data_IF_113311781356
#
_entry.id   IF_113311781356
#
_cell.length_a   1.000
_cell.length_b   1.000
_cell.length_c   1.000
_cell.angle_alpha   90.00
_cell.angle_beta   90.00
_cell.angle_gamma   90.00
#
_symmetry.space_group_name_H-M   'P 1'
#
loop_
_entity.id
_entity.type
_entity.pdbx_description
1 polymer ?
#
# COMPACT_ATOMS: atom_id res chain seq x y z
N UNK A 1 44.90 -7.53 17.12
CA UNK A 1 43.38 -8.44 16.74
C UNK A 1 42.31 -8.41 17.48
N UNK A 2 41.01 -7.21 17.55
CA UNK A 2 39.92 -6.98 18.08
C UNK A 2 38.94 -6.76 17.39
N UNK A 3 37.84 -7.09 16.88
CA UNK A 3 36.82 -7.24 15.77
C UNK A 3 36.10 -5.88 16.49
N UNK A 4 35.55 -4.85 15.59
CA UNK A 4 34.29 -4.32 15.99
C UNK A 4 33.38 -4.87 16.05
N UNK A 5 32.70 -4.87 17.10
CA UNK A 5 30.64 -5.43 16.91
C UNK A 5 29.91 -4.30 17.40
N UNK A 6 29.83 -3.38 16.36
CA UNK A 6 28.18 -2.99 15.68
C UNK A 6 26.91 -3.12 16.29
N UNK A 7 26.94 -1.73 17.50
CA UNK A 7 25.75 -1.73 18.23
C UNK A 7 24.48 -0.71 17.04
N UNK A 8 24.30 -1.58 16.00
CA UNK A 8 23.19 -0.76 15.08
C UNK A 8 21.89 -1.02 15.99
N UNK A 9 21.32 0.39 16.35
CA UNK A 9 20.53 0.84 16.71
C UNK A 9 19.15 0.32 16.79
N UNK A 10 18.29 -0.22 16.79
CA UNK A 10 16.64 -1.06 16.36
C UNK A 10 16.30 0.83 16.31
N UNK A 11 15.88 1.42 15.44
CA UNK A 11 14.99 2.63 15.44
C UNK A 11 14.45 2.63 13.98
N UNK A 12 13.21 1.86 13.74
CA UNK A 12 12.23 1.86 12.93
C UNK A 12 11.13 2.47 13.79
N UNK A 13 11.46 3.81 13.91
CA UNK A 13 10.29 4.70 14.68
C UNK A 13 8.82 4.33 13.82
N UNK A 14 8.18 3.62 14.64
CA UNK A 14 6.35 4.13 14.41
C UNK A 14 5.87 4.84 14.71
N UNK A 15 6.38 6.37 14.20
CA UNK A 15 5.82 7.29 14.15
C UNK A 15 4.87 7.73 14.09
N UNK A 16 3.79 8.27 14.82
CA UNK A 16 1.96 8.27 14.42
C UNK A 16 2.26 9.13 13.08
N UNK A 17 1.16 9.15 12.13
CA UNK A 17 1.52 10.13 10.64
C UNK A 17 0.61 11.36 10.94
N UNK A 18 0.90 12.19 12.23
CA UNK A 18 0.61 13.13 11.80
C UNK A 18 1.18 14.68 11.33
N UNK A 19 1.29 14.58 10.22
CA UNK A 19 1.93 16.13 9.84
C UNK A 19 2.44 15.55 8.23
N UNK A 20 2.22 14.37 7.40
CA UNK A 20 2.70 14.28 6.13
C UNK A 20 1.50 14.69 5.06
N UNK A 21 2.30 15.86 4.15
CA UNK A 21 1.78 16.39 3.29
C UNK A 21 1.90 15.53 2.04
N UNK A 22 0.54 15.08 1.92
CA UNK A 22 0.86 14.29 -0.11
C UNK A 22 1.41 15.00 -1.04
N UNK A 23 1.61 14.86 -2.56
CA UNK A 23 1.55 15.35 -3.31
C UNK A 23 0.38 15.26 -3.98
N UNK A 24 -0.07 16.22 -5.01
CA UNK A 24 -1.37 15.44 -5.94
C UNK A 24 -1.76 14.13 -6.34
N UNK A 25 -0.18 13.78 -6.75
CA UNK A 25 0.01 12.46 -7.48
C UNK A 25 -0.13 11.23 -6.27
N UNK A 26 0.47 11.45 -5.48
CA UNK A 26 0.32 10.74 -4.04
C UNK A 26 -0.85 10.21 -3.53
N UNK A 27 -1.61 11.41 -3.39
CA UNK A 27 -2.97 11.27 -2.82
C UNK A 27 -4.19 10.92 -4.04
N UNK A 28 -3.68 11.15 -5.08
CA UNK A 28 -4.76 9.94 -6.53
C UNK A 28 -4.03 8.81 -6.54
N UNK A 29 -2.95 8.36 -6.33
CA UNK A 29 -2.48 6.81 -6.16
C UNK A 29 -3.49 6.00 -4.84
N UNK A 30 -2.92 6.56 -3.65
CA UNK A 30 -3.76 6.60 -2.72
C UNK A 30 -5.26 6.16 -2.70
N UNK A 31 -6.36 7.14 -3.15
CA UNK A 31 -7.36 7.50 -3.62
C UNK A 31 -7.35 6.04 -4.26
N UNK A 32 -7.05 5.78 -5.26
CA UNK A 32 -7.59 5.19 -6.36
C UNK A 32 -7.23 3.00 -6.03
N UNK A 33 -5.98 3.36 -4.95
CA UNK A 33 -6.16 1.88 -4.38
C UNK A 33 -7.22 1.44 -3.28
N UNK A 34 -7.47 2.98 -2.84
CA UNK A 34 -8.84 2.63 -1.96
C UNK A 34 -10.07 2.50 -2.70
N UNK A 35 -10.29 3.11 -3.38
CA UNK A 35 -10.81 2.63 -4.52
C UNK A 35 -11.20 0.90 -4.76
N UNK A 36 -9.99 0.78 -5.61
CA UNK A 36 -9.73 -0.61 -6.29
C UNK A 36 -10.15 -1.36 -5.01
N UNK A 37 -10.08 -1.23 -4.07
CA UNK A 37 -10.30 -2.18 -2.57
C UNK A 37 -11.85 -2.83 -2.76
N UNK A 38 -13.00 -1.10 -2.34
CA UNK A 38 -13.77 -1.62 -2.36
C UNK A 38 -14.37 -2.10 -3.65
N UNK A 39 -14.12 -1.86 -4.48
CA UNK A 39 -14.40 -2.65 -5.85
C UNK A 39 -14.23 -4.41 -5.84
N UNK A 40 -12.99 -4.33 -5.10
CA UNK A 40 -12.60 -6.20 -4.91
C UNK A 40 -13.60 -6.41 -4.13
N UNK A 41 -14.10 -5.90 -2.37
CA UNK A 41 -14.95 -6.17 -1.17
C UNK A 41 -15.97 -6.44 -1.90
N UNK A 42 -16.85 -5.28 -3.14
CA UNK A 42 -18.05 -5.82 -3.86
C UNK A 42 -18.15 -6.74 -5.07
N UNK A 43 -17.20 -7.05 -5.23
CA UNK A 43 -17.50 -8.51 -6.00
C UNK A 43 -17.19 -9.31 -5.50
N UNK A 44 -16.52 -10.14 -4.35
CA UNK A 44 -16.39 -11.12 -3.28
C UNK A 44 -17.74 -11.07 -2.62
N UNK A 45 -18.61 -9.89 -2.55
CA UNK A 45 -20.04 -10.19 -1.61
C UNK A 45 -21.22 -10.19 -2.84
N UNK A 46 -20.91 -10.61 -4.00
CA UNK A 46 -21.96 -11.50 -4.73
C UNK A 46 -22.18 -13.04 -4.57
N UNK A 47 -23.15 -13.85 -5.31
CA UNK A 47 -23.27 -14.54 -5.29
C UNK A 47 -21.98 -15.44 -6.09
N UNK A 48 -22.12 -15.39 -6.98
CA UNK A 48 -21.07 -15.90 -7.95
C UNK A 48 -20.23 -14.59 -8.85
N UNK A 49 -18.77 -14.64 -7.68
CA UNK A 49 -17.95 -13.56 -8.46
C UNK A 49 -17.64 -13.38 -9.48
N UNK A 50 -17.20 -13.11 -10.92
CA UNK A 50 -16.61 -13.12 -11.88
C UNK A 50 -15.15 -12.80 -11.76
N UNK A 51 -14.59 -14.28 -11.60
CA UNK A 51 -12.82 -14.47 -11.76
C UNK A 51 -12.64 -13.74 -12.36
N UNK A 52 -12.53 -13.61 -13.67
CA UNK A 52 -11.71 -13.05 -14.65
C UNK A 52 -11.91 -11.57 -14.37
N UNK A 53 -13.23 -10.59 -13.50
CA UNK A 53 -12.97 -9.58 -12.65
C UNK A 53 -11.89 -9.57 -11.52
N UNK A 54 -12.05 -10.35 -11.39
CA UNK A 54 -11.17 -10.95 -9.78
C UNK A 54 -9.45 -10.83 -9.92
N UNK A 55 -9.66 -11.10 -11.39
CA UNK A 55 -7.69 -11.49 -11.53
C UNK A 55 -7.71 -9.85 -11.99
N UNK A 56 -8.19 -9.46 -12.74
CA UNK A 56 -8.11 -7.99 -13.25
C UNK A 56 -7.88 -7.23 -12.29
N UNK A 57 -8.90 -7.30 -10.93
CA UNK A 57 -8.86 -6.20 -9.65
C UNK A 57 -7.48 -6.45 -8.88
N UNK A 58 -7.26 -7.46 -8.82
CA UNK A 58 -6.36 -7.82 -8.21
C UNK A 58 -4.65 -7.28 -8.92
N UNK A 59 -4.48 -7.81 -10.05
CA UNK A 59 -3.52 -7.09 -11.05
C UNK A 59 -3.56 -5.76 -10.35
N UNK A 60 -4.79 -5.01 -10.44
CA UNK A 60 -4.53 -3.72 -10.73
C UNK A 60 -4.51 -2.78 -9.76
N UNK A 61 -4.76 -3.91 -8.14
CA UNK A 61 -4.09 -3.52 -6.68
C UNK A 61 -2.71 -3.41 -6.74
N UNK A 62 -1.97 -4.39 -7.63
CA UNK A 62 -0.45 -4.83 -7.24
C UNK A 62 0.12 -3.68 -7.34
N UNK A 63 -0.14 -3.18 -8.83
CA UNK A 63 0.15 -2.32 -9.55
C UNK A 63 -0.24 -1.01 -9.27
N UNK A 64 -0.84 -1.04 -8.68
CA UNK A 64 -1.04 0.83 -7.64
C UNK A 64 -0.60 0.96 -6.58
N UNK A 65 -0.43 -0.66 -6.08
CA UNK A 65 -0.03 -0.25 -4.90
C UNK A 65 1.81 -0.11 -5.11
N UNK A 66 2.65 -0.65 -6.11
CA UNK A 66 3.54 -0.53 -6.75
C UNK A 66 4.00 0.70 -6.67
N UNK A 67 2.92 1.38 -7.62
CA UNK A 67 3.38 3.09 -8.07
C UNK A 67 3.34 3.37 -6.56
N UNK A 68 2.54 3.14 -5.48
CA UNK A 68 2.59 3.85 -4.30
C UNK A 68 3.68 4.12 -3.85
N UNK A 69 4.51 2.47 -3.28
CA UNK A 69 6.09 2.61 -3.29
C UNK A 69 6.82 3.56 -3.53
N UNK A 70 7.01 3.38 -5.26
CA UNK A 70 7.69 4.33 -5.52
C UNK A 70 7.20 5.71 -5.73
N UNK A 71 5.97 5.95 -5.16
CA UNK A 71 6.07 7.56 -4.86
C UNK A 71 6.34 7.79 -3.38
N UNK A 72 6.82 6.98 -2.93
CA UNK A 72 7.09 6.82 -1.33
C UNK A 72 6.33 6.85 -0.03
N UNK A 73 4.94 6.26 -0.65
CA UNK A 73 3.69 5.97 0.01
C UNK A 73 3.49 4.60 0.16
N UNK A 74 4.33 3.74 0.63
CA UNK A 74 4.24 2.22 0.53
C UNK A 74 3.60 1.68 1.80
N UNK A 75 4.22 2.76 3.00
CA UNK A 75 3.73 2.45 4.34
C UNK A 75 1.94 2.92 4.62
N UNK A 76 1.53 3.93 3.70
CA UNK A 76 0.05 4.05 3.96
C UNK A 76 -0.94 3.57 3.17
N UNK A 77 -0.06 3.09 1.91
CA UNK A 77 -0.73 1.98 1.30
C UNK A 77 -0.86 0.38 1.39
N UNK A 78 0.34 0.07 2.67
CA UNK A 78 0.18 -1.44 3.22
C UNK A 78 -0.79 -0.95 4.31
N UNK A 79 -1.35 0.32 4.86
CA UNK A 79 -1.85 0.21 5.99
C UNK A 79 -3.82 -0.29 5.57
N UNK A 80 -4.01 0.29 4.19
CA UNK A 80 -5.12 0.29 3.37
C UNK A 80 -5.56 -1.23 2.70
N UNK A 81 -4.13 -2.35 2.81
CA UNK A 81 -4.71 -3.29 2.19
C UNK A 81 -5.02 -4.24 3.45
#
# INVERSE_FOLDING_TARGET
MSRSDLSGSLGSDTTPFFGRRYTPVQQLFLRRLVVLLEKRRQLEMLPNPNEDQKRTLNKALYSTFIDCVELGTGDEAKGLL
#
